data_IF_639740486449
#
_entry.id   IF_639740486449
#
_cell.length_a   1.000
_cell.length_b   1.000
_cell.length_c   1.000
_cell.angle_alpha   90.00
_cell.angle_beta   90.00
_cell.angle_gamma   90.00
#
_symmetry.space_group_name_H-M   'P 1'
#
loop_
_entity.id
_entity.type
_entity.pdbx_description
1 polymer ?
#
# COMPACT_ATOMS: atom_id res chain seq x y z
N UNK A 1 -70.25 -18.46 -38.91
CA UNK A 1 -69.89 -18.23 -40.16
C UNK A 1 -69.81 -16.14 -39.32
N UNK A 2 -68.56 -15.82 -38.97
CA UNK A 2 -68.09 -15.10 -39.89
C UNK A 2 -67.56 -13.57 -39.29
N UNK A 3 -66.85 -13.16 -39.11
CA UNK A 3 -65.32 -13.15 -39.16
C UNK A 3 -64.98 -12.07 -38.58
N UNK A 4 -63.42 -11.64 -37.90
CA UNK A 4 -62.53 -10.66 -37.94
C UNK A 4 -62.63 -9.25 -37.80
N UNK A 5 -62.53 -8.16 -37.00
CA UNK A 5 -61.54 -7.26 -37.18
C UNK A 5 -61.02 -6.41 -36.12
N UNK A 6 -59.54 -6.64 -36.39
CA UNK A 6 -58.31 -6.34 -35.94
C UNK A 6 -58.33 -4.84 -35.14
N UNK A 7 -58.15 -5.00 -33.72
CA UNK A 7 -57.98 -3.63 -32.93
C UNK A 7 -56.99 -3.84 -32.11
N UNK A 8 -55.67 -4.08 -31.97
CA UNK A 8 -54.90 -3.66 -31.21
C UNK A 8 -54.09 -2.30 -30.93
N UNK A 9 -55.62 -1.26 -30.46
CA UNK A 9 -55.34 0.17 -30.22
C UNK A 9 -54.04 0.27 -28.86
N UNK A 10 -53.09 0.35 -29.78
CA UNK A 10 -51.58 0.99 -29.10
C UNK A 10 -51.92 2.38 -28.23
N UNK A 11 -52.30 3.22 -27.51
CA UNK A 11 -52.20 4.29 -26.92
C UNK A 11 -50.86 4.61 -26.79
N UNK A 12 -49.93 4.93 -27.52
CA UNK A 12 -48.45 5.80 -27.34
C UNK A 12 -48.66 6.68 -26.46
N UNK A 13 -48.16 6.58 -24.93
CA UNK A 13 -47.67 7.52 -24.09
C UNK A 13 -46.30 7.56 -23.22
N UNK A 14 -45.69 7.74 -24.61
CA UNK A 14 -44.23 8.77 -24.49
C UNK A 14 -44.30 9.97 -24.43
N UNK A 15 -45.46 10.48 -23.67
CA UNK A 15 -45.29 12.16 -23.72
C UNK A 15 -45.83 12.43 -21.81
N UNK A 16 -44.88 11.61 -20.95
CA UNK A 16 -44.54 12.08 -19.93
C UNK A 16 -43.10 12.02 -19.49
N UNK A 17 -42.79 13.87 -20.20
CA UNK A 17 -41.44 14.39 -19.49
C UNK A 17 -42.17 14.39 -17.99
N UNK A 18 -41.47 13.55 -17.47
CA UNK A 18 -41.82 13.28 -15.50
C UNK A 18 -40.20 13.45 -15.35
N UNK A 19 -39.57 14.25 -14.96
CA UNK A 19 -38.77 14.82 -14.78
C UNK A 19 -37.94 13.98 -13.92
N UNK A 20 -37.55 13.53 -14.11
CA UNK A 20 -36.44 12.51 -13.60
C UNK A 20 -34.72 12.79 -13.41
N UNK A 21 -34.77 13.47 -14.88
CA UNK A 21 -33.52 13.79 -14.59
C UNK A 21 -33.40 15.08 -13.44
N UNK A 22 -34.27 15.59 -13.30
CA UNK A 22 -33.82 17.14 -12.62
C UNK A 22 -33.49 16.55 -11.19
N UNK A 23 -33.87 15.42 -10.82
CA UNK A 23 -33.25 14.78 -9.17
C UNK A 23 -32.12 13.83 -9.53
N UNK A 24 -32.03 13.58 -10.78
CA UNK A 24 -30.73 12.62 -10.84
C UNK A 24 -29.42 13.68 -10.80
N UNK A 25 -29.75 14.46 -11.69
CA UNK A 25 -28.73 16.05 -12.12
C UNK A 25 -28.29 16.54 -10.70
N UNK A 26 -28.98 17.02 -9.95
CA UNK A 26 -28.79 17.50 -8.32
C UNK A 26 -28.55 16.41 -7.76
N UNK A 27 -28.12 15.10 -7.69
CA UNK A 27 -28.02 14.00 -7.18
C UNK A 27 -26.11 14.05 -7.63
N UNK A 28 -25.88 14.15 -8.94
CA UNK A 28 -24.35 13.83 -9.15
C UNK A 28 -23.88 15.26 -9.18
N UNK A 29 -24.61 16.30 -9.16
CA UNK A 29 -23.87 17.19 -9.19
C UNK A 29 -23.17 17.11 -7.20
N UNK A 30 -24.14 17.30 -6.40
CA UNK A 30 -23.90 16.65 -5.29
C UNK A 30 -22.53 16.03 -4.76
N UNK A 31 -22.71 14.44 -5.78
CA UNK A 31 -21.25 13.68 -5.75
C UNK A 31 -19.87 14.41 -6.16
N UNK A 32 -20.22 15.14 -7.47
CA UNK A 32 -19.13 15.83 -8.11
C UNK A 32 -18.38 16.74 -6.96
N UNK A 33 -19.08 17.69 -6.08
CA UNK A 33 -18.72 18.63 -5.30
C UNK A 33 -18.05 18.33 -4.24
N UNK A 34 -18.33 16.47 -3.96
CA UNK A 34 -17.82 16.15 -2.88
C UNK A 34 -16.28 16.21 -3.30
N UNK A 35 -16.15 14.94 -4.62
CA UNK A 35 -14.82 14.28 -4.97
C UNK A 35 -14.12 15.83 -5.87
N UNK A 36 -14.32 17.06 -6.06
CA UNK A 36 -13.84 17.60 -6.69
C UNK A 36 -12.99 18.59 -5.73
N UNK A 37 -13.53 18.56 -4.26
CA UNK A 37 -12.83 19.44 -3.17
C UNK A 37 -11.72 18.75 -2.79
N UNK A 38 -10.57 18.75 -3.32
CA UNK A 38 -9.18 18.51 -3.22
C UNK A 38 -8.07 20.19 -3.24
N UNK A 39 -8.81 21.15 -2.25
CA UNK A 39 -7.91 21.59 -2.63
C UNK A 39 -7.33 22.00 -0.92
N UNK A 40 -6.35 20.85 -0.59
CA UNK A 40 -5.65 20.59 0.61
C UNK A 40 -5.96 21.69 1.87
N UNK A 41 -6.81 21.08 2.20
CA UNK A 41 -6.65 22.11 3.80
C UNK A 41 -5.52 22.49 4.07
N UNK A 42 -4.67 23.69 4.29
CA UNK A 42 -3.46 23.89 5.00
C UNK A 42 -3.29 23.54 6.42
N UNK A 43 -3.19 22.12 6.83
CA UNK A 43 -3.22 21.81 8.46
C UNK A 43 -2.01 22.38 8.97
N UNK A 44 -2.18 23.05 9.95
CA UNK A 44 -1.01 24.02 10.55
C UNK A 44 -0.46 23.04 11.61
N UNK A 45 0.73 22.63 10.96
CA UNK A 45 1.46 21.39 12.28
C UNK A 45 2.30 22.17 13.06
N UNK A 46 1.58 22.54 14.14
CA UNK A 46 2.22 23.04 14.99
C UNK A 46 3.54 22.07 15.10
N UNK A 47 5.05 23.13 15.17
CA UNK A 47 6.12 22.69 15.22
C UNK A 47 6.79 21.70 16.12
N UNK A 48 6.27 20.68 16.76
CA UNK A 48 6.73 20.03 17.66
C UNK A 48 8.18 20.13 17.42
N UNK A 49 8.94 20.19 18.68
CA UNK A 49 10.56 20.52 18.56
C UNK A 49 10.70 19.21 18.31
N UNK A 50 11.52 19.11 17.44
CA UNK A 50 11.85 17.50 16.77
C UNK A 50 12.97 17.16 18.06
N UNK A 51 12.48 15.83 18.73
CA UNK A 51 13.46 15.30 20.25
C UNK A 51 14.64 14.61 19.10
N UNK A 52 15.55 15.68 19.63
CA UNK A 52 16.88 15.15 19.23
C UNK A 52 16.92 13.52 18.90
N UNK A 53 16.10 13.10 18.03
CA UNK A 53 16.52 11.66 18.15
C UNK A 53 18.05 11.67 17.80
N UNK A 54 18.76 10.74 18.67
CA UNK A 54 20.52 11.07 18.84
C UNK A 54 20.59 10.86 18.19
N UNK A 55 20.86 10.99 16.67
CA UNK A 55 21.78 10.69 15.69
C UNK A 55 23.10 10.17 15.91
N UNK A 56 23.19 8.64 16.83
CA UNK A 56 24.62 8.41 17.00
C UNK A 56 25.10 7.90 15.58
N UNK A 57 26.11 9.13 15.73
CA UNK A 57 27.04 8.96 14.66
C UNK A 57 27.08 8.02 13.95
N UNK A 58 26.84 8.34 12.25
CA UNK A 58 26.47 6.89 11.57
C UNK A 58 27.88 6.21 11.12
N UNK A 59 29.05 6.53 11.58
CA UNK A 59 30.06 6.04 12.04
C UNK A 59 29.75 4.97 13.29
N UNK A 60 29.02 4.90 14.15
CA UNK A 60 29.53 3.86 15.30
C UNK A 60 28.41 3.10 14.94
N UNK A 61 27.57 3.17 14.28
CA UNK A 61 26.47 1.80 13.83
C UNK A 61 27.15 1.43 12.51
N UNK A 62 27.80 1.92 11.69
CA UNK A 62 28.24 0.95 10.76
C UNK A 62 29.23 0.63 11.59
N UNK A 63 30.13 0.54 13.03
CA UNK A 63 31.53 0.20 12.90
C UNK A 63 30.86 -1.71 13.94
N UNK A 64 29.47 -1.29 14.21
CA UNK A 64 28.73 -2.91 14.66
C UNK A 64 28.32 -3.29 13.58
N UNK A 65 28.13 -2.99 12.62
CA UNK A 65 27.12 -3.92 11.63
C UNK A 65 28.74 -4.15 10.66
N UNK A 66 29.90 -3.11 10.40
CA UNK A 66 31.11 -4.09 9.55
C UNK A 66 31.82 -5.39 10.48
N UNK A 67 32.02 -5.15 11.82
CA UNK A 67 32.55 -6.41 12.75
C UNK A 67 31.46 -7.85 11.96
N UNK A 68 29.92 -7.43 12.76
CA UNK A 68 29.31 -8.39 11.93
C UNK A 68 30.05 -9.06 10.39
N UNK A 69 29.99 -8.21 9.42
CA UNK A 69 29.85 -8.57 8.28
C UNK A 69 31.66 -9.42 8.31
N UNK A 70 32.49 -8.63 8.44
CA UNK A 70 33.52 -9.05 9.02
C UNK A 70 33.94 -10.86 9.50
N UNK A 71 33.13 -10.97 10.35
CA UNK A 71 32.84 -12.56 11.19
C UNK A 71 31.96 -13.32 10.31
N UNK A 72 31.60 -13.00 9.37
CA UNK A 72 30.07 -13.59 8.10
C UNK A 72 31.07 -14.20 6.89
N UNK A 73 31.95 -13.08 6.63
CA UNK A 73 33.20 -13.70 5.52
C UNK A 73 34.39 -14.98 5.89
N UNK A 74 34.51 -14.38 7.29
CA UNK A 74 35.59 -15.24 7.83
C UNK A 74 34.93 -16.80 7.85
N UNK A 75 33.43 -16.86 8.51
CA UNK A 75 32.81 -17.67 8.40
C UNK A 75 32.82 -18.29 6.94
N UNK A 76 32.49 -17.68 5.83
CA UNK A 76 31.98 -18.31 4.86
C UNK A 76 33.78 -18.70 3.95
N UNK A 77 34.46 -18.00 4.33
CA UNK A 77 35.75 -18.46 3.88
C UNK A 77 36.26 -19.67 4.23
N UNK A 78 35.80 -20.29 5.45
CA UNK A 78 36.14 -21.51 6.48
C UNK A 78 35.04 -22.39 5.79
N UNK A 79 33.72 -21.88 5.47
CA UNK A 79 33.49 -23.24 4.60
C UNK A 79 33.23 -23.88 3.27
N UNK A 80 33.88 -22.61 2.90
CA UNK A 80 34.83 -22.74 1.16
C UNK A 80 35.92 -23.62 1.35
N UNK A 81 37.29 -23.11 2.28
CA UNK A 81 37.84 -24.57 2.46
C UNK A 81 37.82 -25.66 3.08
N UNK A 82 36.75 -25.69 4.34
CA UNK A 82 36.73 -26.98 5.13
C UNK A 82 34.97 -27.33 4.67
N UNK A 83 34.63 -27.25 4.43
CA UNK A 83 33.05 -27.25 4.18
C UNK A 83 32.41 -26.51 5.64
N UNK A 84 30.62 -27.20 5.57
CA UNK A 84 29.86 -26.64 7.07
C UNK A 84 30.33 -27.42 8.20
N UNK A 85 30.55 -28.93 7.58
CA UNK A 85 30.80 -29.99 9.33
C UNK A 85 32.74 -28.92 9.99
N UNK A 86 33.42 -28.69 9.48
CA UNK A 86 34.15 -28.06 10.00
C UNK A 86 33.98 -26.77 10.89
N UNK A 87 32.73 -25.78 10.78
CA UNK A 87 32.59 -24.97 11.25
C UNK A 87 32.02 -25.38 13.05
N UNK A 88 32.17 -24.10 14.44
CA UNK A 88 31.85 -24.62 15.56
C UNK A 88 30.47 -24.40 15.75
N UNK A 89 29.89 -24.99 16.53
CA UNK A 89 28.41 -25.04 16.79
C UNK A 89 28.18 -23.65 17.09
N UNK A 90 29.12 -22.35 17.98
CA UNK A 90 28.83 -21.26 17.66
C UNK A 90 28.43 -20.42 16.32
N UNK A 91 29.21 -20.79 15.28
CA UNK A 91 29.71 -20.18 14.07
C UNK A 91 28.34 -20.51 13.28
N UNK A 92 27.81 -21.89 13.93
CA UNK A 92 26.76 -21.87 12.96
C UNK A 92 25.34 -21.29 13.56
N UNK A 93 25.46 -21.30 14.81
CA UNK A 93 23.95 -20.73 15.44
C UNK A 93 24.11 -19.08 15.09
N UNK A 94 25.73 -18.48 15.24
CA UNK A 94 25.64 -17.18 14.64
C UNK A 94 25.05 -16.77 13.28
N UNK A 95 25.23 -17.59 11.80
CA UNK A 95 24.87 -18.07 10.38
C UNK A 95 23.10 -18.13 10.70
N UNK A 96 22.99 -19.14 11.69
CA UNK A 96 21.17 -19.42 11.74
C UNK A 96 20.53 -18.14 12.04
N UNK A 97 20.88 -17.01 13.30
CA UNK A 97 20.80 -16.37 13.78
C UNK A 97 20.85 -15.05 12.48
N UNK A 98 22.03 -14.77 11.59
CA UNK A 98 21.36 -13.96 10.85
C UNK A 98 21.19 -13.97 9.50
N UNK A 99 20.74 -15.41 9.14
CA UNK A 99 19.65 -15.38 8.50
C UNK A 99 18.18 -15.14 8.62
N UNK A 100 18.32 -15.42 9.96
CA UNK A 100 17.07 -14.86 10.40
C UNK A 100 16.53 -13.47 10.81
N UNK A 101 17.68 -13.04 10.53
CA UNK A 101 17.55 -11.11 11.12
C UNK A 101 16.86 -10.25 10.18
N UNK A 102 17.17 -11.27 8.44
CA UNK A 102 17.10 -10.30 7.34
C UNK A 102 15.44 -10.57 6.52
#
# INVERSE_FOLDING_TARGET
>A
MEERFTGICQPSQLERGRDWSGGLVNSIERIGSIFSRNKGSKMYVEKMERRKVRVVEDAEFNAGKRLKEERVNAILDKISRSGYDSLSKEEKDFLFRASHEQ
#
